data_IF_317322864987
#
_entry.id   IF_317322864987
#
_cell.length_a   1.000
_cell.length_b   1.000
_cell.length_c   1.000
_cell.angle_alpha   90.00
_cell.angle_beta   90.00
_cell.angle_gamma   90.00
#
_symmetry.space_group_name_H-M   'P 1'
#
loop_
_entity.id
_entity.type
_entity.pdbx_description
1 polymer ?
#
# COMPACT_ATOMS: atom_id res chain seq x y z
N UNK A 1 -0.40 23.75 -2.71
CA UNK A 1 -1.55 22.92 -2.26
C UNK A 1 -1.27 22.79 -0.84
N UNK A 2 0.32 22.96 -0.02
CA UNK A 2 0.50 23.04 1.10
C UNK A 2 0.03 24.34 1.88
N UNK A 3 -0.49 25.54 0.76
CA UNK A 3 -1.60 26.86 1.69
C UNK A 3 -2.71 26.83 2.10
N UNK A 4 -3.33 26.05 1.68
CA UNK A 4 -5.27 25.65 1.73
C UNK A 4 -5.24 25.17 3.20
N UNK A 5 -4.26 24.06 3.95
CA UNK A 5 -4.32 23.62 4.93
C UNK A 5 -4.36 24.45 6.12
N UNK A 6 -2.93 25.49 5.92
CA UNK A 6 -2.82 26.19 6.69
C UNK A 6 -4.04 27.37 7.26
N UNK A 7 -5.03 27.58 6.44
CA UNK A 7 -6.23 28.04 6.67
C UNK A 7 -7.57 27.50 7.36
N UNK A 8 -7.81 26.28 7.15
CA UNK A 8 -8.80 25.70 7.70
C UNK A 8 -8.51 25.08 8.99
N UNK A 9 -9.22 25.87 10.24
CA UNK A 9 -9.53 25.68 11.98
C UNK A 9 -10.70 24.75 11.27
N UNK A 10 -11.13 23.52 11.65
CA UNK A 10 -12.39 22.91 11.98
C UNK A 10 -12.72 23.46 13.49
N UNK A 11 -13.79 24.24 13.60
CA UNK A 11 -14.54 24.59 14.57
C UNK A 11 -14.95 23.08 15.03
N UNK A 12 -15.48 22.30 14.64
CA UNK A 12 -16.59 20.82 14.93
C UNK A 12 -16.53 19.69 13.83
N UNK A 13 -16.74 18.74 14.32
CA UNK A 13 -16.72 17.36 13.85
C UNK A 13 -17.84 17.47 12.19
N UNK A 14 -18.73 18.59 12.48
CA UNK A 14 -19.87 18.69 11.58
C UNK A 14 -19.38 19.34 10.30
N UNK A 15 -18.54 20.59 10.33
CA UNK A 15 -17.84 20.86 9.39
C UNK A 15 -17.01 19.84 8.41
N UNK A 16 -16.43 20.13 9.09
CA UNK A 16 -15.68 18.82 8.61
C UNK A 16 -16.05 17.38 7.73
N UNK A 17 -17.05 17.21 8.07
CA UNK A 17 -18.26 15.98 7.40
C UNK A 17 -18.59 16.29 6.24
N UNK A 18 -18.83 17.65 5.98
CA UNK A 18 -19.61 18.57 5.06
C UNK A 18 -18.58 18.52 4.24
N UNK A 19 -17.37 18.87 4.35
CA UNK A 19 -16.14 19.26 3.05
C UNK A 19 -15.99 18.11 2.54
N UNK A 20 -15.71 16.91 3.38
CA UNK A 20 -15.47 15.55 2.95
C UNK A 20 -16.44 15.34 2.20
N UNK A 21 -17.49 15.63 2.74
CA UNK A 21 -19.06 15.04 1.35
C UNK A 21 -19.10 16.06 0.29
N UNK A 22 -18.57 17.20 -0.17
CA UNK A 22 -18.15 18.05 -1.21
C UNK A 22 -17.03 17.57 -2.14
N UNK A 23 -16.36 17.22 -1.33
CA UNK A 23 -15.09 16.17 -1.98
C UNK A 23 -15.46 15.01 -2.43
N UNK A 24 -16.46 14.70 -2.45
CA UNK A 24 -17.40 13.56 -3.04
C UNK A 24 -16.98 12.15 -2.45
N UNK A 25 -16.74 12.17 -0.99
CA UNK A 25 -16.35 11.35 -0.27
C UNK A 25 -17.87 10.57 0.40
N UNK A 26 -18.28 9.70 0.02
CA UNK A 26 -20.02 8.94 0.52
C UNK A 26 -19.48 8.68 2.04
N UNK A 27 -20.17 8.47 2.58
CA UNK A 27 -20.16 8.88 3.89
C UNK A 27 -20.98 7.34 4.25
N UNK A 28 -21.29 6.47 3.59
CA UNK A 28 -22.00 5.04 4.08
C UNK A 28 -20.76 4.18 4.92
N UNK A 29 -19.59 4.57 5.27
CA UNK A 29 -18.48 3.52 6.00
C UNK A 29 -18.32 3.80 6.94
N UNK A 30 -17.86 5.21 7.28
CA UNK A 30 -17.46 5.40 8.68
C UNK A 30 -17.85 6.25 9.50
N UNK A 31 -18.30 6.27 10.74
CA UNK A 31 -18.12 7.37 11.62
C UNK A 31 -16.71 7.47 12.35
N UNK A 32 -16.36 8.90 12.69
CA UNK A 32 -15.65 9.22 13.46
C UNK A 32 -15.96 8.04 14.61
N UNK A 33 -16.59 8.21 15.20
CA UNK A 33 -16.62 7.63 16.43
C UNK A 33 -15.98 6.33 16.53
N UNK A 34 -16.62 5.61 15.42
CA UNK A 34 -15.58 4.19 15.65
C UNK A 34 -14.14 3.72 15.53
N UNK A 35 -13.58 4.85 15.18
CA UNK A 35 -12.40 4.82 15.52
C UNK A 35 -11.54 5.43 16.47
N UNK A 36 -12.77 5.88 17.65
CA UNK A 36 -11.80 5.69 18.81
C UNK A 36 -12.24 7.88 18.95
N UNK A 37 -12.30 8.57 18.16
CA UNK A 37 -12.35 9.85 18.48
C UNK A 37 -13.44 10.86 19.31
N UNK A 38 -13.88 9.20 19.97
CA UNK A 38 -15.60 9.95 20.73
C UNK A 38 -15.37 10.58 22.49
N UNK A 39 -14.24 10.49 22.39
CA UNK A 39 -13.68 11.60 23.80
C UNK A 39 -12.24 12.03 23.90
N UNK A 40 -12.24 12.75 22.57
CA UNK A 40 -10.67 13.20 22.56
C UNK A 40 -11.18 14.90 22.81
N UNK A 41 -10.63 15.43 24.34
CA UNK A 41 -10.59 16.36 24.46
C UNK A 41 -9.67 17.56 23.32
N UNK A 42 -10.17 18.22 22.71
CA UNK A 42 -8.48 18.55 21.49
C UNK A 42 -8.15 20.11 22.15
N UNK A 43 -8.02 20.26 23.39
CA UNK A 43 -8.22 21.32 24.64
C UNK A 43 -6.58 20.75 25.21
N UNK A 44 -6.64 19.69 25.47
CA UNK A 44 -5.67 19.23 26.20
C UNK A 44 -3.97 18.82 25.33
N UNK A 45 -3.98 19.15 24.34
CA UNK A 45 -2.70 18.96 23.32
C UNK A 45 -1.86 20.13 23.25
N UNK A 46 -2.11 21.44 23.83
CA UNK A 46 -1.41 22.53 23.54
C UNK A 46 -0.47 22.62 24.76
N UNK A 47 0.45 22.14 25.20
CA UNK A 47 1.79 22.25 26.04
C UNK A 47 2.88 21.84 24.98
N UNK A 48 3.51 22.77 24.37
CA UNK A 48 4.58 23.13 24.50
C UNK A 48 5.89 22.90 23.19
N UNK A 49 5.24 22.69 21.95
CA UNK A 49 5.73 23.65 20.74
C UNK A 49 4.73 23.47 19.60
N UNK A 50 5.41 24.73 18.93
CA UNK A 50 4.35 24.95 17.47
C UNK A 50 4.52 23.78 16.29
N UNK A 51 4.65 22.41 16.66
CA UNK A 51 4.34 21.60 15.78
C UNK A 51 2.77 20.68 15.40
N UNK A 52 2.59 21.58 14.42
CA UNK A 52 1.06 21.24 14.01
C UNK A 52 1.16 20.01 13.33
N UNK A 53 0.29 19.11 14.26
CA UNK A 53 0.30 18.00 14.06
C UNK A 53 -1.02 17.35 12.84
N UNK A 54 -0.48 16.67 11.62
CA UNK A 54 -1.58 16.63 10.85
C UNK A 54 -2.81 15.44 11.48
N UNK A 55 -2.41 14.85 12.37
CA UNK A 55 -3.01 13.80 13.09
C UNK A 55 -2.72 13.60 14.35
N UNK A 56 -3.67 13.86 15.20
CA UNK A 56 -3.57 13.76 16.28
C UNK A 56 -2.63 12.23 16.92
N UNK A 57 -2.00 12.02 18.33
CA UNK A 57 -1.06 10.65 18.38
C UNK A 57 -2.63 9.58 19.09
N UNK A 58 -3.29 8.83 18.11
CA UNK A 58 -3.64 7.58 19.03
C UNK A 58 -3.57 5.89 19.39
N UNK A 59 -2.93 5.89 20.30
CA UNK A 59 -2.50 4.31 20.53
C UNK A 59 -2.92 3.47 20.24
N UNK A 60 -2.34 2.45 18.80
CA UNK A 60 -3.57 1.24 18.57
C UNK A 60 -3.53 0.63 19.48
N UNK A 61 -4.60 -0.52 19.50
CA UNK A 61 -4.79 -1.47 20.56
C UNK A 61 -3.69 -2.37 20.23
N UNK A 62 -2.83 -3.61 21.07
CA UNK A 62 -2.38 -4.56 21.04
C UNK A 62 -2.89 -5.66 19.94
N UNK A 63 -3.86 -5.89 20.19
CA UNK A 63 -4.90 -7.34 19.26
C UNK A 63 -4.73 -6.71 17.82
N UNK A 64 -5.08 -4.80 17.16
CA UNK A 64 -4.98 -4.20 16.21
C UNK A 64 -3.77 -4.35 15.77
N UNK A 65 -2.65 -3.98 16.30
CA UNK A 65 -1.06 -4.25 16.01
C UNK A 65 -0.79 -5.96 15.68
N UNK A 66 -1.05 -6.89 16.76
CA UNK A 66 -1.03 -7.90 16.49
C UNK A 66 -1.68 -8.33 14.61
N UNK A 67 -2.96 -8.01 14.58
CA UNK A 67 -3.74 -8.40 13.73
C UNK A 67 -2.96 -8.01 12.00
N UNK A 68 -2.59 -6.63 11.81
CA UNK A 68 -1.90 -5.94 11.13
C UNK A 68 -1.12 -6.54 10.24
N UNK A 69 0.18 -6.83 11.63
CA UNK A 69 1.40 -7.84 11.59
C UNK A 69 0.69 -8.93 10.87
N UNK A 70 0.06 -9.65 11.31
CA UNK A 70 -0.77 -10.93 10.72
C UNK A 70 -1.21 -10.73 9.71
N UNK A 71 -1.83 -10.09 8.73
CA UNK A 71 -2.70 -9.68 7.74
C UNK A 71 -1.74 -9.23 6.60
N UNK A 72 -0.30 -8.09 7.05
CA UNK A 72 0.71 -8.10 6.57
C UNK A 72 1.72 -9.69 6.48
N UNK A 73 1.04 -10.51 6.92
CA UNK A 73 2.43 -11.37 7.10
C UNK A 73 3.82 -11.38 7.52
N UNK A 74 4.02 -10.38 8.00
CA UNK A 74 4.91 -10.15 8.33
C UNK A 74 6.19 -10.97 9.12
N UNK A 75 7.49 -11.14 8.33
CA UNK A 75 8.22 -12.19 9.22
C UNK A 75 9.83 -11.81 9.08
N UNK A 76 10.51 -12.24 9.82
CA UNK A 76 12.03 -11.78 9.92
C UNK A 76 13.17 -11.89 8.48
N UNK A 77 12.36 -11.93 7.35
CA UNK A 77 12.76 -11.73 5.94
C UNK A 77 12.31 -10.06 5.86
N UNK A 78 11.75 -9.63 6.29
CA UNK A 78 11.06 -8.29 6.43
C UNK A 78 11.81 -6.73 6.69
N UNK A 79 11.32 -5.92 6.23
CA UNK A 79 12.01 -4.44 6.38
C UNK A 79 10.74 -3.71 6.46
N UNK A 80 10.36 -3.47 7.95
CA UNK A 80 8.90 -2.90 8.01
C UNK A 80 8.96 -1.12 8.24
N UNK A 81 8.73 -0.40 7.33
CA UNK A 81 8.18 0.99 8.20
C UNK A 81 6.69 1.01 8.31
N UNK A 82 7.20 2.05 9.67
CA UNK A 82 5.87 2.38 10.23
C UNK A 82 5.77 4.05 10.25
N UNK A 83 4.73 4.70 9.17
CA UNK A 83 4.97 5.60 9.36
C UNK A 83 3.67 6.48 10.11
N UNK A 84 4.25 7.44 10.81
CA UNK A 84 3.32 7.89 11.77
C UNK A 84 3.49 6.92 12.88
N UNK A 85 4.71 6.69 13.03
CA UNK A 85 4.86 5.46 14.54
C UNK A 85 4.49 5.75 15.66
N UNK A 86 4.25 6.98 16.07
CA UNK A 86 4.28 7.33 17.33
C UNK A 86 5.27 6.88 18.45
N UNK A 87 4.44 6.12 19.72
CA UNK A 87 5.23 5.61 20.73
C UNK A 87 6.48 4.08 20.26
N UNK A 88 6.44 3.75 19.27
CA UNK A 88 7.06 2.74 18.04
C UNK A 88 5.91 0.86 18.59
N UNK A 89 5.19 1.62 19.15
CA UNK A 89 4.66 0.07 19.33
C UNK A 89 4.74 -0.97 18.31
N UNK A 90 4.30 -0.52 17.25
CA UNK A 90 3.76 -1.73 15.86
C UNK A 90 5.38 -2.00 15.61
N UNK A 91 6.18 -1.05 15.09
CA UNK A 91 7.69 -1.75 15.49
C UNK A 91 8.58 -2.41 16.23
N UNK A 92 8.05 -1.80 17.46
CA UNK A 92 8.77 -3.03 18.79
C UNK A 92 8.29 -4.26 18.75
N UNK A 93 6.59 -4.35 18.14
CA UNK A 93 6.03 -5.83 18.22
C UNK A 93 6.22 -6.49 17.24
N UNK A 94 7.00 -5.93 15.97
CA UNK A 94 7.71 -6.59 14.95
C UNK A 94 9.03 -7.07 14.87
N UNK A 95 9.39 -6.50 15.93
CA UNK A 95 11.19 -6.46 16.28
C UNK A 95 10.87 -7.70 17.39
N UNK A 96 9.92 -7.77 18.05
CA UNK A 96 9.92 -8.54 19.53
C UNK A 96 9.39 -9.69 19.43
N UNK A 97 8.04 -9.81 18.23
CA UNK A 97 7.53 -11.34 18.12
C UNK A 97 7.76 -11.61 16.74
N UNK A 98 8.35 -11.33 15.59
CA UNK A 98 8.63 -11.78 14.17
C UNK A 98 10.29 -11.57 14.06
N UNK A 99 10.97 -11.21 14.89
CA UNK A 99 12.46 -11.02 14.50
C UNK A 99 12.74 -10.01 13.34
N UNK A 100 11.75 -8.95 12.80
CA UNK A 100 11.75 -8.22 12.01
C UNK A 100 12.52 -6.61 12.08
N UNK A 101 13.43 -6.46 11.13
CA UNK A 101 13.74 -5.58 11.59
C UNK A 101 12.68 -4.25 10.78
N UNK A 102 12.93 -3.32 11.74
CA UNK A 102 11.71 -1.67 11.86
C UNK A 102 11.66 -0.54 12.25
N UNK A 103 11.52 -0.03 10.89
CA UNK A 103 12.02 1.92 10.95
C UNK A 103 11.13 2.81 11.72
N UNK A 104 10.93 3.20 12.60
CA UNK A 104 9.46 3.72 12.60
C UNK A 104 10.19 5.36 12.28
N UNK A 105 8.93 6.11 11.57
CA UNK A 105 9.06 7.67 11.37
C UNK A 105 8.12 8.43 11.97
N UNK A 106 8.41 9.47 12.82
CA UNK A 106 6.96 10.47 13.45
C UNK A 106 7.61 11.59 13.41
N UNK A 107 7.18 12.61 12.96
CA UNK A 107 7.26 13.99 12.70
C UNK A 107 7.48 14.89 14.67
N UNK A 108 6.70 14.14 15.61
CA UNK A 108 7.08 14.69 16.51
C UNK A 108 8.20 14.01 17.52
N UNK A 109 8.87 15.13 18.07
CA UNK A 109 10.54 14.14 18.37
C UNK A 109 9.94 13.86 20.02
N UNK A 110 9.08 13.84 21.18
CA UNK A 110 8.65 13.16 21.97
C UNK A 110 8.28 11.70 21.71
N UNK A 111 7.49 11.64 20.34
CA UNK A 111 7.12 10.27 20.07
C UNK A 111 8.01 9.65 19.62
N UNK A 112 9.17 10.02 19.19
CA UNK A 112 10.53 9.40 18.53
C UNK A 112 11.38 9.14 19.93
N UNK A 113 11.46 9.95 20.79
CA UNK A 113 11.70 9.43 22.07
C UNK A 113 11.45 8.62 22.76
N UNK A 114 10.10 8.61 23.66
CA UNK A 114 9.05 7.31 23.41
C UNK A 114 9.31 5.79 23.02
N UNK A 115 9.54 5.69 21.54
CA UNK A 115 10.08 4.89 20.60
C UNK A 115 11.06 4.12 21.23
N UNK A 116 12.38 4.77 21.11
CA UNK A 116 12.97 4.54 21.39
C UNK A 116 13.83 3.78 22.84
N UNK A 117 13.04 4.95 24.12
CA UNK A 117 12.84 4.66 25.36
C UNK A 117 12.30 3.01 25.58
N UNK A 118 11.06 2.92 24.25
CA UNK A 118 10.34 1.43 24.58
C UNK A 118 11.48 0.37 23.87
N UNK A 119 11.86 0.68 22.62
CA UNK A 119 12.68 -0.37 22.31
C UNK A 119 13.81 -0.76 23.02
N UNK A 120 14.47 0.12 23.60
CA UNK A 120 15.48 -0.12 24.72
C UNK A 120 14.91 -1.00 26.31
N UNK A 121 13.98 -0.88 26.48
CA UNK A 121 13.30 -1.47 27.63
C UNK A 121 12.78 -2.49 27.01
N UNK A 122 12.68 -2.85 26.19
CA UNK A 122 12.26 -4.65 25.41
C UNK A 122 13.17 -5.15 25.09
N UNK A 123 14.30 -4.63 24.85
CA UNK A 123 15.50 -5.44 24.78
C UNK A 123 15.64 -5.59 22.67
N UNK A 124 14.96 -4.87 21.94
CA UNK A 124 14.91 -4.87 20.74
C UNK A 124 15.12 -3.64 19.95
N UNK A 125 16.42 -3.07 20.65
CA UNK A 125 16.76 -1.86 19.85
C UNK A 125 17.55 -2.24 18.83
N UNK A 126 18.66 -3.02 18.85
CA UNK A 126 19.02 -3.50 17.74
C UNK A 126 18.63 -3.86 16.29
N UNK A 127 17.24 -4.27 16.41
CA UNK A 127 16.71 -4.49 15.23
C UNK A 127 15.70 -3.15 14.97
N UNK A 128 15.17 -2.09 15.88
CA UNK A 128 14.32 -1.16 15.15
C UNK A 128 15.55 0.56 15.19
N UNK A 129 15.07 1.02 14.22
CA UNK A 129 15.35 2.65 14.08
C UNK A 129 14.35 3.65 13.96
N UNK A 130 14.56 4.24 14.63
CA UNK A 130 13.50 5.81 14.83
C UNK A 130 13.96 6.87 14.68
N UNK A 131 13.24 7.97 13.30
CA UNK A 131 13.63 8.98 12.98
C UNK A 131 12.50 9.77 13.36
N UNK A 132 12.94 11.00 13.53
CA UNK A 132 12.21 11.96 13.37
C UNK A 132 12.04 12.63 12.00
N UNK A 133 11.16 12.79 11.33
CA UNK A 133 10.62 13.12 10.22
C UNK A 133 9.46 13.50 9.49
N UNK A 134 9.11 14.23 8.64
CA UNK A 134 7.94 14.32 7.47
C UNK A 134 7.98 13.00 7.09
N UNK A 135 6.81 12.37 7.09
CA UNK A 135 6.50 11.03 6.06
C UNK A 135 6.21 11.32 4.41
N UNK A 136 6.19 12.42 4.22
CA UNK A 136 5.61 12.90 2.84
C UNK A 136 7.02 13.42 2.32
N UNK A 137 8.32 13.67 2.89
CA UNK A 137 9.16 13.66 2.34
C UNK A 137 10.44 12.33 2.99
N UNK A 138 9.96 11.82 4.23
CA UNK A 138 11.53 10.34 4.40
C UNK A 138 11.18 9.12 3.12
N UNK A 139 12.66 8.80 3.09
CA UNK A 139 12.69 7.76 2.37
C UNK A 139 12.29 6.35 3.38
N UNK A 140 11.42 5.46 2.01
CA UNK A 140 10.71 4.28 2.67
C UNK A 140 10.99 3.52 1.60
N UNK A 141 11.80 3.29 0.46
CA UNK A 141 12.01 2.85 -0.30
C UNK A 141 12.65 1.22 -0.26
N UNK A 142 13.11 0.97 0.89
CA UNK A 142 13.86 -0.09 1.73
C UNK A 142 12.69 -1.11 2.18
N UNK A 143 11.52 -0.52 2.12
CA UNK A 143 10.65 -1.02 3.14
C UNK A 143 9.74 -2.41 1.93
N UNK A 144 9.72 -3.55 2.71
CA UNK A 144 8.89 -4.51 2.58
C UNK A 144 7.58 -4.42 2.80
N UNK A 145 7.30 -4.38 3.66
CA UNK A 145 6.29 -4.06 4.46
C UNK A 145 6.20 -2.16 5.18
N UNK A 146 4.73 -1.58 4.92
CA UNK A 146 4.42 -0.91 5.42
C UNK A 146 3.62 -0.52 6.33
N UNK A 147 3.09 -0.09 7.29
CA UNK A 147 2.09 0.35 8.32
C UNK A 147 1.72 1.75 8.49
N UNK A 148 0.39 1.63 8.54
CA UNK A 148 -0.10 3.47 8.66
C UNK A 148 -1.26 2.92 9.46
N UNK A 149 -1.42 3.89 10.87
CA UNK A 149 -2.57 4.11 11.34
C UNK A 149 -3.03 6.35 11.03
N UNK A 150 -3.32 6.51 9.82
CA UNK A 150 -3.56 8.43 9.51
C UNK A 150 -4.45 8.23 8.50
N UNK A 151 -5.15 9.25 8.54
CA UNK A 151 -6.54 10.00 7.92
C UNK A 151 -6.41 8.99 6.80
N UNK A 152 -7.51 9.28 6.16
CA UNK A 152 -7.63 8.95 4.66
C UNK A 152 -7.40 9.97 3.73
N UNK A 153 -7.45 11.22 4.71
CA UNK A 153 -6.59 12.03 3.09
C UNK A 153 -5.31 12.23 3.35
N UNK A 154 -4.83 11.57 4.59
CA UNK A 154 -2.86 11.54 4.44
C UNK A 154 -2.36 10.31 3.55
N UNK A 155 -3.63 9.05 3.90
CA UNK A 155 -3.18 8.29 3.21
C UNK A 155 -3.30 7.90 1.64
N UNK A 156 -3.98 8.97 1.47
CA UNK A 156 -4.29 9.61 -0.20
C UNK A 156 -3.48 10.23 -0.61
N UNK A 157 -2.96 11.29 0.16
CA UNK A 157 -1.56 12.05 -0.07
C UNK A 157 -0.35 11.59 0.07
N UNK A 158 -0.09 10.45 0.70
CA UNK A 158 1.07 9.77 0.68
C UNK A 158 1.06 8.31 -0.55
N UNK A 159 -0.71 7.91 -1.48
CA UNK A 159 -0.37 7.00 -2.04
C UNK A 159 0.28 6.80 -3.45
N UNK A 160 0.50 8.47 -4.16
CA UNK A 160 1.76 8.02 -5.45
C UNK A 160 2.67 7.69 -5.05
N UNK A 161 3.80 8.06 -3.70
CA UNK A 161 4.92 8.03 -3.50
C UNK A 161 4.87 5.94 -2.70
N UNK A 162 3.95 5.79 -2.27
CA UNK A 162 3.87 4.42 -1.70
C UNK A 162 3.66 3.28 -3.36
N UNK A 163 2.85 4.35 -4.65
CA UNK A 163 3.15 3.36 -5.56
C UNK A 163 4.24 3.63 -6.64
N UNK A 164 5.40 4.57 -6.51
CA UNK A 164 5.90 4.92 -6.82
C UNK A 164 7.24 4.46 -6.56
N UNK A 165 7.75 4.97 -5.12
CA UNK A 165 8.73 4.48 -4.56
C UNK A 165 9.09 2.97 -3.95
N UNK A 166 7.73 2.14 -3.46
CA UNK A 166 8.02 1.19 -3.14
C UNK A 166 8.30 0.15 -4.13
N UNK A 167 8.98 -0.99 -3.87
CA UNK A 167 9.24 -2.03 -4.98
C UNK A 167 7.75 -3.26 -5.17
N UNK A 168 7.19 -3.38 -6.17
CA UNK A 168 6.23 -4.14 -6.30
C UNK A 168 5.94 -5.73 -5.13
N UNK A 169 5.03 -6.08 -5.21
CA UNK A 169 5.13 -6.78 -4.12
C UNK A 169 5.21 -6.46 -2.48
N UNK A 170 5.70 -5.04 -2.20
CA UNK A 170 5.29 -4.80 -1.05
C UNK A 170 4.42 -4.62 -0.29
N UNK A 171 4.05 -4.71 1.00
CA UNK A 171 2.63 -5.16 1.69
C UNK A 171 2.24 -3.60 2.55
N UNK A 172 1.54 -3.61 2.30
CA UNK A 172 0.83 -2.28 3.30
C UNK A 172 -0.41 -2.35 4.16
N UNK A 173 -0.47 -2.16 5.07
CA UNK A 173 -1.46 -2.77 6.21
C UNK A 173 -1.89 -1.45 6.68
N UNK A 174 -2.88 -0.83 6.96
CA UNK A 174 -3.73 0.34 7.62
C UNK A 174 -4.70 0.11 8.64
N UNK A 175 -4.52 0.81 9.87
CA UNK A 175 -5.61 0.92 10.61
C UNK A 175 -6.52 1.68 10.44
N UNK A 176 -7.44 1.39 10.20
CA UNK A 176 -9.28 1.79 10.06
C UNK A 176 -9.34 2.06 8.63
N UNK A 177 -8.08 3.23 8.06
CA UNK A 177 -8.77 4.10 7.13
C UNK A 177 -7.82 3.87 6.04
N UNK A 178 -8.32 3.96 4.81
CA UNK A 178 -8.58 3.43 3.13
C UNK A 178 -7.51 4.70 2.42
N UNK A 179 -7.32 4.40 1.20
CA UNK A 179 -6.61 4.59 0.48
C UNK A 179 -7.52 5.23 -1.13
N UNK A 180 -8.56 5.67 -0.56
CA UNK A 180 -9.71 5.88 -1.63
C UNK A 180 -9.80 5.01 -3.14
N UNK A 181 -9.82 5.29 -4.13
CA UNK A 181 -10.04 4.48 -5.12
C UNK A 181 -8.75 3.33 -5.14
N UNK A 182 -7.83 3.34 -4.62
CA UNK A 182 -7.05 2.21 -4.37
C UNK A 182 -7.98 1.12 -3.89
N UNK A 183 -8.57 0.27 -4.35
CA UNK A 183 -9.28 -1.05 -3.32
C UNK A 183 -8.05 -2.02 -2.49
N UNK A 184 -8.75 -2.01 -1.43
CA UNK A 184 -7.67 -2.83 -1.07
C UNK A 184 -7.65 -4.44 -1.59
N UNK A 185 -6.21 -4.93 -1.31
CA UNK A 185 -6.33 -6.12 -1.79
C UNK A 185 -6.99 -7.43 -0.70
N UNK A 186 -7.09 -7.24 0.55
CA UNK A 186 -7.86 -7.75 1.08
C UNK A 186 -8.35 -6.70 2.80
N UNK A 187 -9.26 -6.98 3.38
CA UNK A 187 -9.71 -6.35 4.51
C UNK A 187 -10.26 -7.64 5.60
N UNK A 188 -9.67 -7.17 6.99
CA UNK A 188 -10.49 -8.06 8.12
C UNK A 188 -11.24 -6.89 8.95
N UNK A 189 -11.92 -7.59 9.76
CA UNK A 189 -12.83 -5.93 10.80
C UNK A 189 -12.60 -6.85 12.26
N UNK A 190 -12.29 -6.09 12.62
CA UNK A 190 -12.33 -6.84 14.09
C UNK A 190 -12.97 -5.57 14.71
N UNK A 191 -14.63 -5.99 15.13
CA UNK A 191 -15.36 -5.27 15.96
C UNK A 191 -15.76 -4.05 14.34
N UNK A 192 -16.17 -2.71 15.45
CA UNK A 192 -16.19 -1.69 14.43
C UNK A 192 -15.26 -1.02 13.75
N UNK A 193 -13.91 -1.81 13.61
CA UNK A 193 -12.48 -1.60 13.22
C UNK A 193 -12.46 -2.29 11.96
N UNK A 194 -11.76 -1.79 10.66
CA UNK A 194 -11.76 -2.59 9.47
C UNK A 194 -9.83 -2.34 9.79
N UNK A 195 -8.80 -3.66 8.83
CA UNK A 195 -7.50 -2.78 9.02
C UNK A 195 -7.57 -3.71 6.95
N UNK A 196 -7.12 -2.93 6.78
CA UNK A 196 -6.67 -3.40 5.19
C UNK A 196 -5.33 -3.42 4.87
N UNK A 197 -5.36 -3.67 3.47
CA UNK A 197 -3.56 -4.67 2.81
C UNK A 197 -4.15 -4.54 1.62
N UNK A 198 -2.98 -3.69 1.06
CA UNK A 198 -2.91 -3.57 -0.25
C UNK A 198 -1.16 -4.22 -0.64
N UNK A 199 -1.27 -4.34 -1.89
CA UNK A 199 0.30 -5.24 -2.42
C UNK A 199 0.36 -4.19 -3.37
N UNK A 200 1.54 -3.92 -3.40
CA UNK A 200 2.27 -2.88 -4.26
C UNK A 200 2.19 -3.21 -5.88
N UNK A 201 1.46 -3.00 -6.92
CA UNK A 201 0.85 -3.98 -7.86
C UNK A 201 2.44 -3.33 -8.92
N UNK A 202 3.04 -4.30 -9.55
CA UNK A 202 4.04 -3.78 -10.66
C UNK A 202 3.29 -2.70 -11.75
N UNK A 203 3.92 -2.02 -12.77
CA UNK A 203 3.57 -1.28 -13.71
C UNK A 203 3.79 -1.80 -14.99
N UNK A 204 2.55 -2.35 -15.40
CA UNK A 204 2.59 -3.68 -16.73
C UNK A 204 1.68 -3.15 -17.57
N UNK A 205 1.05 -1.61 -17.37
CA UNK A 205 0.63 -0.85 -18.78
C UNK A 205 1.56 -0.78 -19.74
N UNK A 206 0.59 -0.74 -21.07
CA UNK A 206 1.55 -0.76 -22.46
C UNK A 206 1.39 -2.00 -23.22
N UNK A 207 2.22 -1.67 -24.41
CA UNK A 207 2.32 -3.11 -25.72
C UNK A 207 3.41 -4.30 -25.20
N UNK A 208 3.27 -5.16 -25.08
CA UNK A 208 4.05 -6.61 -24.47
C UNK A 208 3.96 -7.48 -25.64
N UNK A 209 4.96 -7.96 -26.33
CA UNK A 209 5.33 -9.03 -26.94
C UNK A 209 5.83 -10.44 -26.49
N UNK A 210 5.76 -11.81 -26.54
CA UNK A 210 6.34 -12.72 -26.55
C UNK A 210 6.04 -14.29 -27.52
N UNK A 211 6.80 -15.06 -27.42
CA UNK A 211 6.55 -16.42 -28.33
C UNK A 211 6.32 -17.39 -27.22
N UNK A 212 5.84 -17.82 -27.29
CA UNK A 212 5.35 -19.24 -26.33
C UNK A 212 6.13 -20.31 -27.23
N UNK A 213 6.06 -21.53 -25.84
CA UNK A 213 6.70 -22.52 -26.51
C UNK A 213 6.18 -23.54 -27.55
N UNK A 214 4.70 -23.24 -27.96
CA UNK A 214 4.02 -23.48 -29.03
C UNK A 214 4.60 -23.19 -30.46
N UNK A 215 5.53 -21.61 -30.53
CA UNK A 215 5.79 -21.62 -31.38
C UNK A 215 5.30 -19.78 -31.72
N UNK A 216 4.12 -20.08 -31.27
CA UNK A 216 3.23 -18.91 -31.40
C UNK A 216 3.85 -17.23 -30.97
N UNK A 217 3.31 -16.31 -31.72
CA UNK A 217 3.76 -15.09 -30.82
C UNK A 217 2.44 -14.47 -30.52
N UNK A 218 2.45 -13.61 -29.53
CA UNK A 218 1.69 -13.21 -28.43
C UNK A 218 1.78 -11.99 -28.36
N UNK A 219 1.01 -11.11 -28.12
CA UNK A 219 0.89 -9.53 -28.06
C UNK A 219 -0.28 -9.12 -27.26
N UNK A 220 0.17 -8.37 -26.26
CA UNK A 220 -1.16 -7.56 -25.68
C UNK A 220 -0.67 -6.55 -25.58
N UNK A 221 -1.69 -5.37 -25.70
CA UNK A 221 -2.12 -4.06 -24.72
C UNK A 221 -2.68 -3.89 -23.69
N UNK A 222 -1.93 -3.78 -22.72
CA UNK A 222 -2.75 -3.84 -21.55
C UNK A 222 -2.94 -1.85 -21.35
N UNK A 223 -4.12 -1.53 -20.48
CA UNK A 223 -4.37 -0.65 -19.17
C UNK A 223 -4.48 -1.09 -18.07
N UNK A 224 -3.56 -0.26 -17.40
CA UNK A 224 -3.86 -0.53 -15.86
C UNK A 224 -4.49 0.33 -14.86
N UNK A 225 -4.63 0.55 -13.80
CA UNK A 225 -5.11 1.29 -12.89
C UNK A 225 -5.23 0.46 -11.40
N UNK A 226 -4.17 0.55 -11.01
CA UNK A 226 -3.57 0.40 -9.70
C UNK A 226 -3.36 -1.55 -9.70
N UNK A 227 -3.75 -2.39 -9.18
CA UNK A 227 -3.96 -3.65 -9.13
C UNK A 227 -4.85 -4.05 -10.45
N UNK A 228 -5.45 -3.42 -11.16
CA UNK A 228 -6.57 -3.50 -11.92
C UNK A 228 -5.86 -3.64 -13.79
N UNK A 229 -5.92 -4.90 -14.04
CA UNK A 229 -5.59 -4.95 -15.57
C UNK A 229 -6.75 -4.64 -16.28
N UNK A 230 -6.73 -4.68 -17.70
CA UNK A 230 -7.75 -4.83 -18.58
C UNK A 230 -6.98 -4.79 -19.81
N UNK A 231 -7.35 -5.08 -21.11
CA UNK A 231 -7.01 -4.88 -22.44
C UNK A 231 -7.18 -5.56 -23.81
N UNK A 232 -6.29 -5.68 -24.22
CA UNK A 232 -6.53 -6.55 -25.69
C UNK A 232 -5.29 -7.93 -26.52
N UNK A 233 -5.83 -8.77 -26.83
CA UNK A 233 -4.57 -9.75 -27.44
C UNK A 233 -4.95 -9.93 -28.93
N UNK A 234 -3.40 -10.47 -29.28
CA UNK A 234 -3.04 -10.69 -30.62
C UNK A 234 -2.60 -12.29 -30.60
N UNK A 235 -2.96 -12.62 -31.17
CA UNK A 235 -2.01 -14.05 -31.34
C UNK A 235 -1.58 -14.66 -32.90
N UNK A 236 -0.29 -14.19 -33.39
CA UNK A 236 0.06 -14.52 -34.94
C UNK A 236 -0.38 -13.50 -35.67
N UNK A 237 -0.14 -12.14 -34.82
CA UNK A 237 -0.91 -10.55 -35.89
C UNK A 237 -2.66 -10.60 -36.05
N UNK A 238 -3.35 -12.24 -35.47
CA UNK A 238 -4.87 -11.73 -35.47
C UNK A 238 -5.39 -12.18 -33.66
N UNK A 239 -6.23 -10.80 -33.91
CA UNK A 239 -6.90 -10.68 -32.62
C UNK A 239 -7.94 -11.72 -31.81
N UNK A 240 -7.25 -11.90 -30.22
CA UNK A 240 -7.72 -13.08 -29.64
C UNK A 240 -8.21 -12.50 -28.66
N UNK A 241 -8.82 -13.50 -27.66
CA UNK A 241 -9.46 -13.06 -26.43
C UNK A 241 -9.07 -12.79 -25.47
N UNK A 242 -8.28 -11.96 -24.25
CA UNK A 242 -8.05 -11.29 -23.13
C UNK A 242 -8.84 -11.82 -22.64
N UNK A 243 -9.35 -13.30 -21.99
CA UNK A 243 -10.17 -14.03 -20.57
C UNK A 243 -9.92 -13.09 -19.87
N UNK A 244 -8.69 -13.28 -19.29
CA UNK A 244 -8.04 -12.30 -17.99
C UNK A 244 -6.79 -11.73 -17.91
N UNK A 245 -6.80 -10.79 -16.57
CA UNK A 245 -5.31 -10.38 -16.57
C UNK A 245 -5.22 -10.23 -14.90
N UNK A 246 -5.00 -10.62 -14.31
CA UNK A 246 -4.69 -10.68 -12.77
C UNK A 246 -2.93 -10.01 -12.78
N UNK A 247 -2.94 -8.96 -11.65
CA UNK A 247 -2.27 -8.68 -11.47
C UNK A 247 -1.81 -8.67 -9.65
N UNK A 248 -1.08 -9.15 -9.09
CA UNK A 248 -0.72 -9.55 -7.62
C UNK A 248 0.58 -9.29 -7.47
N UNK A 249 0.97 -7.71 -6.50
CA UNK A 249 2.49 -7.32 -6.84
C UNK A 249 2.99 -7.55 -7.91
N UNK A 250 4.42 -8.33 -8.10
CA UNK A 250 5.51 -8.23 -9.28
C UNK A 250 4.70 -9.72 -10.00
N UNK A 251 3.69 -10.32 -10.22
CA UNK A 251 3.52 -11.28 -10.43
C UNK A 251 2.04 -10.74 -11.97
N UNK A 252 1.99 -10.81 -12.83
CA UNK A 252 0.92 -10.86 -14.09
C UNK A 252 0.33 -12.61 -13.99
N UNK A 253 -0.84 -12.56 -14.39
CA UNK A 253 -1.38 -13.86 -14.78
C UNK A 253 -2.24 -13.15 -16.12
N UNK A 254 -2.15 -13.36 -17.31
CA UNK A 254 -3.15 -13.79 -18.49
C UNK A 254 -3.48 -14.83 -18.96
N UNK A 255 -4.97 -14.49 -19.69
CA UNK A 255 -5.38 -16.21 -19.79
C UNK A 255 -5.86 -15.93 -21.22
N UNK A 256 -5.50 -15.90 -22.52
CA UNK A 256 -5.44 -16.04 -23.72
C UNK A 256 -6.46 -16.90 -24.55
N UNK A 257 -7.40 -16.76 -25.50
CA UNK A 257 -7.98 -17.54 -26.32
C UNK A 257 -8.19 -16.94 -27.94
N UNK A 258 -7.35 -18.11 -28.18
CA UNK A 258 -7.23 -17.83 -29.77
C UNK A 258 -8.31 -17.43 -30.80
N UNK A 259 -9.40 -18.08 -30.15
CA UNK A 259 -10.44 -18.21 -31.08
C UNK A 259 -11.73 -19.04 -29.91
N UNK A 260 -13.02 -18.43 -30.01
CA UNK A 260 -13.68 -19.16 -29.24
C UNK A 260 -13.73 -20.56 -28.89
N UNK A 261 -13.85 -21.44 -30.06
CA UNK A 261 -13.60 -22.97 -29.87
C UNK A 261 -12.04 -23.57 -28.96
N UNK A 262 -10.91 -22.45 -29.04
CA UNK A 262 -9.63 -22.97 -28.71
C UNK A 262 -9.67 -23.06 -27.01
N UNK A 263 -9.02 -23.69 -26.80
CA UNK A 263 -8.46 -23.91 -25.37
C UNK A 263 -7.88 -22.80 -24.82
N UNK A 264 -8.27 -22.09 -23.67
CA UNK A 264 -7.65 -20.76 -22.90
C UNK A 264 -6.30 -21.24 -22.95
N UNK A 265 -5.38 -20.36 -22.55
CA UNK A 265 -4.09 -20.60 -22.83
C UNK A 265 -3.65 -19.62 -21.33
N UNK A 266 -2.79 -19.91 -20.17
CA UNK A 266 -2.41 -19.27 -19.31
C UNK A 266 -1.07 -18.57 -18.96
N UNK A 267 -0.71 -17.53 -19.31
CA UNK A 267 0.99 -17.09 -18.76
C UNK A 267 0.97 -16.55 -17.32
N UNK A 268 1.66 -17.29 -16.75
CA UNK A 268 2.29 -17.01 -15.44
C UNK A 268 3.44 -15.77 -15.65
N UNK A 269 3.56 -14.80 -15.15
CA UNK A 269 4.45 -13.56 -15.69
C UNK A 269 5.26 -13.04 -14.28
N UNK A 270 6.28 -12.79 -14.32
CA UNK A 270 6.92 -11.77 -13.12
C UNK A 270 7.34 -10.58 -13.79
N UNK A 271 7.33 -9.43 -13.46
CA UNK A 271 7.49 -8.08 -13.78
C UNK A 271 8.98 -8.14 -13.75
N UNK A 272 9.92 -7.83 -14.12
CA UNK A 272 11.31 -8.02 -13.46
C UNK A 272 12.21 -6.45 -13.92
N UNK A 273 12.53 -5.49 -14.19
CA UNK A 273 13.14 -4.22 -14.70
C UNK A 273 12.30 -4.31 -15.87
N UNK A 274 12.36 -4.16 -16.56
CA UNK A 274 11.33 -3.62 -18.49
C UNK A 274 10.38 -5.02 -18.88
N UNK A 275 10.83 -6.25 -18.16
CA UNK A 275 10.13 -7.37 -19.21
C UNK A 275 9.48 -8.11 -18.00
N UNK A 276 8.71 -8.76 -18.97
CA UNK A 276 7.70 -9.91 -17.99
C UNK A 276 8.37 -11.30 -18.36
N UNK A 277 8.78 -12.45 -17.31
CA UNK A 277 9.58 -13.35 -17.06
C UNK A 277 8.81 -14.52 -16.73
N UNK A 278 8.41 -15.29 -17.60
CA UNK A 278 7.90 -16.41 -17.17
C UNK A 278 8.11 -16.94 -15.75
N UNK A 279 7.04 -17.60 -15.04
CA UNK A 279 7.24 -18.19 -13.50
C UNK A 279 7.49 -19.64 -14.28
N UNK A 280 8.23 -20.62 -13.08
CA UNK A 280 8.77 -22.03 -13.73
C UNK A 280 7.00 -22.87 -14.01
N UNK A 281 7.45 -23.25 -15.31
CA UNK A 281 5.97 -24.51 -15.44
C UNK A 281 5.18 -23.76 -16.65
N UNK A 282 5.51 -22.36 -16.99
CA UNK A 282 4.80 -21.40 -18.13
C UNK A 282 5.10 -22.00 -19.65
N UNK A 283 4.21 -21.67 -20.34
CA UNK A 283 4.24 -21.44 -21.91
C UNK A 283 5.00 -20.64 -22.36
N UNK A 284 5.71 -19.75 -21.64
CA UNK A 284 6.57 -18.64 -22.75
C UNK A 284 7.64 -19.17 -23.09
N UNK A 285 8.25 -18.98 -24.42
CA UNK A 285 9.63 -19.61 -24.68
C UNK A 285 10.67 -18.35 -25.07
N UNK A 286 10.02 -17.04 -24.64
CA UNK A 286 10.92 -15.90 -24.62
C UNK A 286 9.88 -14.94 -23.52
N UNK A 287 11.12 -14.12 -22.81
CA UNK A 287 10.58 -12.58 -22.15
C UNK A 287 9.67 -11.97 -22.71
N UNK A 288 8.65 -11.79 -21.96
CA UNK A 288 7.76 -10.60 -22.99
C UNK A 288 8.83 -9.11 -22.84
N UNK A 289 8.61 -8.42 -23.93
CA UNK A 289 9.75 -7.38 -24.00
C UNK A 289 8.33 -6.02 -24.47
N UNK A 290 8.69 -5.00 -24.08
CA UNK A 290 7.55 -4.20 -23.90
C UNK A 290 7.91 -3.48 -25.15
N UNK A 291 7.02 -3.17 -26.31
CA UNK A 291 7.13 -2.63 -27.60
C UNK A 291 7.40 -1.22 -27.29
N UNK A 292 7.91 -0.37 -27.74
CA UNK A 292 7.87 1.25 -27.91
C UNK A 292 7.54 1.54 -29.24
N UNK A 293 5.65 2.22 -29.08
CA UNK A 293 5.43 2.08 -31.00
C UNK A 293 6.26 3.39 -31.14
N UNK A 294 6.70 2.84 -32.54
CA UNK A 294 7.71 4.48 -32.93
C UNK A 294 6.21 5.22 -33.36
N UNK A 295 6.50 6.58 -33.21
CA UNK A 295 5.62 7.35 -33.24
C UNK A 295 6.10 7.93 -34.78
#
# INVERSE_FOLDING_TARGET
MYALYRELSFNDEDELIDELRDLGYEHDDYSLSDAGFRDLDFDDYSDGADIILDVPFIPTDEKIVHAMLDLAEVSSQDVLYDLGCGDGRIVVAAALERNTRGVGIDVDPMRITEAIEYAQHTGVEYLTHFMEGDLLEADFSQATVVTLYLLDLVNVQLRPRLLDELRPGTRIASHAFNMGDWKADERQSMGSINIYKWIVPAKVAGTWEWQATSGDTYRVELKQKYQRVSGLAWVNGKEAQLSSALLQGDLLELVIKKNTNSRPISFIMRCQAKQLIAVEGDQQATPAVKVVDKL
#
